data_IF_954550333468
#
_entry.id   IF_954550333468
#
_cell.length_a   1.000
_cell.length_b   1.000
_cell.length_c   1.000
_cell.angle_alpha   90.00
_cell.angle_beta   90.00
_cell.angle_gamma   90.00
#
_symmetry.space_group_name_H-M   'P 1'
#
loop_
_entity.id
_entity.type
_entity.pdbx_description
1 polymer ?
#
# COMPACT_ATOMS: atom_id res chain seq x y z
N UNK A 1 -13.49 12.47 -90.12
CA UNK A 1 -14.71 12.72 -88.92
C UNK A 1 -14.30 11.96 -87.67
N UNK A 2 -13.92 12.76 -86.44
CA UNK A 2 -13.56 12.58 -85.31
C UNK A 2 -14.63 13.14 -84.17
N UNK A 3 -15.35 12.26 -83.82
CA UNK A 3 -15.70 12.24 -82.32
C UNK A 3 -15.57 12.79 -81.13
N UNK A 4 -15.27 13.96 -80.77
CA UNK A 4 -14.91 14.17 -78.96
C UNK A 4 -15.83 13.68 -78.06
N UNK A 5 -15.58 13.19 -77.25
CA UNK A 5 -16.31 12.87 -76.03
C UNK A 5 -15.77 13.39 -74.30
N UNK A 6 -16.30 14.25 -74.26
CA UNK A 6 -16.00 15.43 -72.76
C UNK A 6 -16.06 14.19 -71.54
N UNK A 7 -14.96 14.01 -70.48
CA UNK A 7 -15.00 13.10 -69.68
C UNK A 7 -15.50 14.45 -68.61
N UNK A 8 -16.63 13.74 -67.80
CA UNK A 8 -17.08 14.35 -66.52
C UNK A 8 -16.20 13.69 -65.80
N UNK A 9 -15.62 15.07 -64.37
CA UNK A 9 -14.94 14.41 -63.66
C UNK A 9 -16.06 14.38 -62.30
N UNK A 10 -15.96 13.00 -61.71
CA UNK A 10 -16.54 12.92 -60.40
C UNK A 10 -15.71 13.05 -59.46
N UNK A 11 -15.73 14.51 -58.64
CA UNK A 11 -15.29 14.83 -57.28
C UNK A 11 -15.50 13.82 -56.03
N UNK A 12 -15.20 12.70 -55.80
CA UNK A 12 -15.28 11.74 -54.68
C UNK A 12 -14.89 12.64 -53.36
N UNK A 13 -15.60 13.31 -52.55
CA UNK A 13 -15.70 13.47 -51.27
C UNK A 13 -14.78 12.06 -50.24
N UNK A 14 -13.14 12.32 -50.18
CA UNK A 14 -12.98 11.32 -49.17
C UNK A 14 -13.16 11.82 -47.81
N UNK A 15 -14.44 11.56 -46.92
CA UNK A 15 -14.15 11.68 -45.60
C UNK A 15 -13.02 11.21 -44.88
N UNK A 16 -12.03 11.82 -44.34
CA UNK A 16 -11.44 11.47 -43.62
C UNK A 16 -11.66 11.09 -42.40
N UNK A 17 -11.92 10.36 -41.97
CA UNK A 17 -11.79 9.83 -40.01
C UNK A 17 -10.94 9.84 -40.08
N UNK A 18 -9.88 11.41 -39.19
CA UNK A 18 -8.84 10.95 -38.43
C UNK A 18 -9.29 10.14 -36.83
N UNK A 19 -8.63 9.11 -37.31
CA UNK A 19 -8.20 8.39 -35.97
C UNK A 19 -7.72 8.96 -34.93
N UNK A 20 -8.45 9.78 -33.56
CA UNK A 20 -7.92 10.78 -32.56
C UNK A 20 -6.79 9.62 -32.28
N UNK A 21 -5.58 9.81 -32.41
CA UNK A 21 -4.40 9.25 -31.67
C UNK A 21 -4.81 9.35 -30.18
N UNK A 22 -5.12 7.97 -29.31
CA UNK A 22 -5.31 8.37 -28.31
C UNK A 22 -3.60 8.41 -27.70
N UNK A 23 -3.47 9.58 -26.50
CA UNK A 23 -2.10 9.66 -25.89
C UNK A 23 -2.40 8.34 -24.99
N UNK A 24 -1.19 7.83 -24.87
CA UNK A 24 -1.18 6.89 -23.82
C UNK A 24 -1.37 7.98 -22.31
N UNK A 25 -2.97 7.39 -21.35
CA UNK A 25 -2.45 8.05 -20.38
C UNK A 25 -1.58 7.14 -18.75
N UNK A 26 -1.10 8.06 -18.54
CA UNK A 26 -0.02 7.99 -17.47
C UNK A 26 -0.68 7.70 -16.06
N UNK A 27 -0.78 6.78 -14.72
CA UNK A 27 -1.20 6.98 -13.75
C UNK A 27 0.23 6.95 -12.61
N UNK A 28 0.02 7.79 -11.35
CA UNK A 28 1.21 7.39 -10.62
C UNK A 28 0.41 7.01 -9.17
N UNK A 29 0.69 5.62 -9.08
CA UNK A 29 0.11 5.06 -7.40
C UNK A 29 1.21 5.58 -6.60
N UNK A 30 1.07 6.16 -5.62
CA UNK A 30 1.54 6.81 -4.41
C UNK A 30 1.85 5.86 -3.20
N UNK A 31 2.41 4.47 -2.80
CA UNK A 31 1.87 3.52 -2.05
C UNK A 31 3.10 3.00 -1.30
N UNK A 32 2.48 2.45 -0.27
CA UNK A 32 3.20 2.23 1.21
C UNK A 32 4.38 0.95 0.86
N UNK A 33 5.32 0.83 1.72
CA UNK A 33 6.45 0.06 1.54
C UNK A 33 6.56 -1.21 0.79
N UNK A 34 5.49 -1.87 1.60
CA UNK A 34 5.48 -3.30 1.14
C UNK A 34 4.43 -3.89 0.46
N UNK A 35 4.27 -3.24 -0.84
CA UNK A 35 3.04 -3.21 -1.63
C UNK A 35 3.70 -3.30 -3.05
N UNK A 36 4.80 -3.59 -3.42
CA UNK A 36 5.95 -3.03 -4.32
C UNK A 36 5.16 -4.62 -5.44
N UNK A 37 5.26 -5.72 -5.06
CA UNK A 37 5.10 -6.94 -5.39
C UNK A 37 3.90 -7.06 -5.87
N UNK A 38 2.60 -6.81 -4.96
CA UNK A 38 1.01 -7.00 -5.28
C UNK A 38 0.75 -5.74 -6.26
N UNK A 39 1.60 -4.97 -6.20
CA UNK A 39 0.88 -3.66 -7.63
C UNK A 39 1.58 -3.96 -8.31
N UNK A 40 2.75 -4.30 -8.74
CA UNK A 40 3.47 -5.16 -9.97
C UNK A 40 2.12 -5.83 -10.96
N UNK A 41 1.55 -7.01 -10.05
CA UNK A 41 0.59 -7.77 -10.40
C UNK A 41 -0.88 -7.39 -10.62
N UNK A 42 -1.07 -6.53 -10.15
CA UNK A 42 -2.29 -5.79 -10.21
C UNK A 42 -2.51 -4.42 -11.19
N UNK A 43 -1.14 -3.72 -11.28
CA UNK A 43 -1.02 -2.98 -12.37
C UNK A 43 -1.10 -4.07 -13.56
N UNK A 44 -0.73 -5.21 -13.89
CA UNK A 44 -0.32 -5.68 -14.93
C UNK A 44 -1.74 -6.25 -15.31
N UNK A 45 -2.35 -6.75 -14.31
CA UNK A 45 -3.86 -7.25 -14.48
C UNK A 45 -4.93 -6.23 -14.98
N UNK A 46 -5.03 -4.87 -14.25
CA UNK A 46 -5.81 -3.82 -14.45
C UNK A 46 -5.42 -3.76 -16.12
N UNK A 47 -4.19 -3.18 -16.20
CA UNK A 47 -3.84 -2.54 -17.43
C UNK A 47 -4.10 -3.77 -18.58
N UNK A 48 -4.08 -4.62 -18.79
CA UNK A 48 -4.20 -5.89 -19.92
C UNK A 48 -6.32 -5.80 -19.35
N UNK A 49 -7.23 -5.37 -18.59
CA UNK A 49 -8.37 -5.81 -18.85
C UNK A 49 -9.05 -4.65 -19.07
N UNK A 50 -8.21 -3.04 -18.79
CA UNK A 50 -8.38 -1.97 -19.20
C UNK A 50 -8.69 -2.21 -20.65
N UNK A 51 -7.37 -2.00 -21.34
CA UNK A 51 -7.09 -1.92 -22.77
C UNK A 51 -8.04 -3.31 -23.46
N UNK A 52 -8.42 -4.21 -23.09
CA UNK A 52 -9.71 -5.66 -23.78
C UNK A 52 -11.04 -4.80 -23.35
N UNK A 53 -11.64 -4.02 -22.38
CA UNK A 53 -12.97 -3.80 -22.01
C UNK A 53 -13.25 -1.91 -22.70
N UNK A 54 -11.81 -0.96 -22.70
CA UNK A 54 -11.92 -0.19 -23.26
C UNK A 54 -11.14 0.19 -24.96
N UNK A 55 -10.50 -0.29 -24.82
CA UNK A 55 -9.56 0.01 -26.10
C UNK A 55 -8.84 1.15 -25.64
N UNK A 56 -8.35 1.77 -24.70
CA UNK A 56 -7.31 3.11 -24.25
C UNK A 56 -6.36 2.10 -23.87
N UNK A 57 -4.73 2.37 -23.79
CA UNK A 57 -3.55 2.54 -23.41
C UNK A 57 -3.35 2.94 -22.29
N UNK A 58 -3.10 2.39 -21.50
CA UNK A 58 -2.09 3.17 -20.23
C UNK A 58 -0.98 2.78 -19.41
N UNK A 59 0.01 3.49 -18.70
CA UNK A 59 0.60 3.14 -17.77
C UNK A 59 0.47 3.41 -16.71
N UNK A 60 1.00 2.70 -15.42
CA UNK A 60 1.30 2.36 -14.25
C UNK A 60 2.16 2.78 -13.11
N UNK A 61 2.78 3.29 -12.96
CA UNK A 61 4.25 4.41 -12.54
C UNK A 61 3.67 3.66 -10.38
N UNK A 62 4.67 3.58 -10.11
CA UNK A 62 4.90 3.70 -8.30
C UNK A 62 6.11 4.14 -7.55
N UNK A 63 5.68 4.37 -6.65
CA UNK A 63 6.18 5.05 -5.72
C UNK A 63 5.94 4.68 -4.06
N UNK A 64 6.84 4.13 -3.28
CA UNK A 64 6.69 3.06 -2.19
C UNK A 64 7.62 3.67 -1.26
N UNK A 65 7.12 3.54 0.13
CA UNK A 65 7.83 4.11 1.22
C UNK A 65 7.48 4.11 1.96
N UNK A 66 7.82 4.37 3.01
CA UNK A 66 7.30 4.42 4.72
C UNK A 66 5.43 5.43 4.20
N UNK A 67 4.19 5.18 4.77
CA UNK A 67 3.08 5.48 4.59
C UNK A 67 3.38 6.66 4.89
N UNK A 68 2.84 7.59 6.22
CA UNK A 68 3.31 8.43 6.22
C UNK A 68 4.23 9.66 5.59
N UNK A 69 4.98 9.08 5.03
CA UNK A 69 6.52 9.86 4.36
C UNK A 69 5.78 9.92 3.19
N UNK A 70 5.41 9.33 2.51
CA UNK A 70 4.65 9.26 1.20
C UNK A 70 2.83 10.13 0.87
N UNK A 71 2.36 10.18 2.18
CA UNK A 71 1.26 11.05 1.94
C UNK A 71 2.07 12.17 2.47
N UNK A 72 2.97 12.58 2.88
CA UNK A 72 3.40 13.91 3.39
C UNK A 72 3.98 14.44 2.32
N UNK A 73 4.74 13.40 1.05
CA UNK A 73 4.61 14.16 -0.30
C UNK A 73 3.98 14.59 -1.33
N UNK A 74 2.85 13.71 -1.51
CA UNK A 74 1.71 13.78 -1.64
C UNK A 74 1.26 15.24 -1.46
N UNK A 75 0.87 15.34 -0.27
CA UNK A 75 0.32 16.73 0.31
C UNK A 75 1.57 18.25 -0.01
N UNK A 76 2.60 17.79 -0.18
CA UNK A 76 3.64 18.89 -0.37
C UNK A 76 4.01 18.99 -1.91
N UNK A 77 2.90 18.36 -3.03
CA UNK A 77 3.35 18.22 -4.27
C UNK A 77 3.49 17.42 -5.38
N UNK A 78 3.74 16.43 -4.32
CA UNK A 78 4.12 14.57 -5.49
C UNK A 78 2.64 14.23 -6.50
N UNK A 79 2.56 14.98 -7.34
CA UNK A 79 1.18 14.96 -8.12
C UNK A 79 0.94 12.94 -8.77
N UNK A 80 0.47 12.41 -7.06
CA UNK A 80 -0.28 11.36 -7.28
C UNK A 80 -1.68 11.43 -8.08
N UNK A 81 -1.88 10.41 -9.08
CA UNK A 81 -2.89 10.34 -9.30
C UNK A 81 -4.14 9.29 -8.29
N UNK A 82 -3.66 8.22 -7.73
CA UNK A 82 -4.24 7.32 -6.50
C UNK A 82 -2.79 7.05 -5.54
N UNK A 83 -3.43 6.86 -4.17
CA UNK A 83 -2.54 7.17 -2.89
C UNK A 83 -3.27 5.54 -2.36
N UNK A 84 -2.51 4.62 -1.92
CA UNK A 84 -2.80 3.80 -1.51
C UNK A 84 -2.23 3.16 -0.01
N UNK A 85 -2.88 3.45 1.19
CA UNK A 85 -1.83 3.37 2.08
C UNK A 85 -2.51 2.32 3.18
N UNK A 86 -1.52 2.33 4.21
CA UNK A 86 -1.81 1.04 5.32
C UNK A 86 -2.26 1.85 6.68
N UNK A 87 -2.62 2.72 6.36
CA UNK A 87 -3.74 3.48 7.54
C UNK A 87 -4.54 5.05 7.24
N UNK A 88 -5.84 4.74 7.86
CA UNK A 88 -6.31 6.00 7.44
C UNK A 88 -5.98 7.38 7.82
N UNK A 89 -5.04 7.51 8.77
CA UNK A 89 -5.00 8.76 9.63
C UNK A 89 -3.90 9.17 7.76
N UNK A 90 -3.30 8.67 7.41
CA UNK A 90 -2.67 9.04 6.21
C UNK A 90 -3.51 9.90 4.95
N UNK A 91 -4.58 9.37 5.13
CA UNK A 91 -5.09 9.69 3.71
C UNK A 91 -6.18 11.03 4.57
N UNK A 92 -6.34 11.14 5.82
CA UNK A 92 -7.19 12.06 6.51
C UNK A 92 -5.97 13.25 6.42
N UNK A 93 -4.73 12.81 6.47
CA UNK A 93 -3.79 14.26 6.49
C UNK A 93 -3.92 14.79 4.84
N UNK A 94 -3.83 14.02 4.06
CA UNK A 94 -4.30 14.33 2.44
C UNK A 94 -5.83 14.88 2.63
N UNK A 95 -6.51 15.07 3.43
CA UNK A 95 -8.15 15.21 3.32
C UNK A 95 -7.69 16.34 3.62
N UNK A 96 -7.34 16.67 5.00
CA UNK A 96 -6.63 17.72 5.49
C UNK A 96 -6.31 19.17 4.87
N UNK A 97 -5.03 18.53 3.82
CA UNK A 97 -4.28 19.37 2.95
C UNK A 97 -5.44 19.90 1.77
N UNK A 98 -6.10 19.13 1.73
CA UNK A 98 -7.82 19.74 0.38
C UNK A 98 -6.84 18.74 -0.95
N UNK A 99 -6.00 17.64 -1.18
CA UNK A 99 -6.01 17.10 -2.41
C UNK A 99 -6.09 16.21 -2.49
N UNK A 100 -6.99 15.27 -1.23
CA UNK A 100 -8.10 14.33 -1.24
C UNK A 100 -9.69 14.79 -0.74
N UNK A 101 -10.39 14.37 -1.01
CA UNK A 101 -11.80 14.96 -0.99
C UNK A 101 -11.91 14.52 0.89
N UNK A 102 -13.13 15.38 1.32
CA UNK A 102 -13.06 15.38 3.16
C UNK A 102 -13.76 13.93 3.45
N UNK A 103 -14.99 13.06 2.21
CA UNK A 103 -15.58 12.38 3.06
C UNK A 103 -14.94 11.06 1.80
N UNK A 104 -13.75 10.67 1.56
CA UNK A 104 -13.04 10.08 1.37
C UNK A 104 -13.20 8.40 1.73
N UNK A 105 -13.75 8.53 2.70
CA UNK A 105 -13.80 6.82 3.12
C UNK A 105 -15.17 6.24 2.50
N UNK A 106 -16.14 6.98 1.67
CA UNK A 106 -17.16 6.77 1.67
C UNK A 106 -17.10 6.45 0.27
N UNK A 107 -16.27 6.86 -0.43
CA UNK A 107 -16.32 6.51 -1.88
C UNK A 107 -15.63 5.30 -2.14
N UNK A 108 -15.51 3.94 -1.92
CA UNK A 108 -15.38 3.18 -2.14
C UNK A 108 -15.68 2.31 -0.88
N UNK A 109 -16.50 0.68 -1.03
CA UNK A 109 -16.59 -0.20 -0.17
C UNK A 109 -15.61 -0.40 1.07
N UNK A 110 -16.22 -0.63 1.87
CA UNK A 110 -15.63 -1.06 3.32
C UNK A 110 -14.71 0.11 3.85
N UNK A 111 -15.15 1.39 3.62
CA UNK A 111 -14.47 2.42 4.48
C UNK A 111 -13.51 2.74 3.71
N UNK A 112 -13.42 2.18 2.18
CA UNK A 112 -12.20 2.78 1.32
C UNK A 112 -11.18 2.16 1.42
N UNK A 113 -11.05 0.37 2.38
CA UNK A 113 -10.06 -0.34 2.07
C UNK A 113 -10.59 -1.72 1.57
N UNK A 114 -9.82 -2.21 0.29
CA UNK A 114 -9.99 -3.59 -0.34
C UNK A 114 -9.85 -4.48 0.68
N UNK A 115 -8.56 -4.54 1.07
CA UNK A 115 -8.38 -5.66 1.74
C UNK A 115 -7.21 -5.15 3.28
N UNK A 116 -7.50 -6.07 4.31
CA UNK A 116 -6.92 -5.75 5.59
C UNK A 116 -5.98 -6.31 5.55
N UNK A 117 -4.96 -6.29 6.96
CA UNK A 117 -4.12 -7.13 7.55
C UNK A 117 -4.29 -7.33 8.90
N UNK A 118 -3.57 -7.98 9.30
CA UNK A 118 -3.20 -8.01 10.99
C UNK A 118 -1.27 -7.99 11.66
N UNK A 119 -1.46 -7.39 12.71
CA UNK A 119 0.05 -8.00 12.86
C UNK A 119 0.59 -8.81 13.14
N UNK A 120 1.39 -9.75 12.90
CA UNK A 120 1.73 -11.14 13.51
C UNK A 120 3.98 -10.61 14.01
N UNK A 121 4.10 -11.73 14.66
CA UNK A 121 5.89 -11.76 14.73
C UNK A 121 6.24 -12.76 13.82
N UNK A 122 7.34 -12.47 12.95
CA UNK A 122 8.57 -13.29 12.56
C UNK A 122 9.36 -13.66 13.80
N UNK A 123 9.70 -14.70 13.83
CA UNK A 123 10.95 -15.25 14.57
C UNK A 123 11.52 -16.15 14.00
N UNK A 124 13.35 -16.31 14.26
CA UNK A 124 14.12 -16.79 13.67
C UNK A 124 13.74 -19.23 13.88
N UNK A 125 13.85 -19.75 12.82
CA UNK A 125 13.50 -20.77 12.92
C UNK A 125 13.51 -21.60 14.21
N UNK A 126 12.46 -22.49 14.08
CA UNK A 126 13.08 -23.04 15.73
C UNK A 126 12.28 -22.32 16.60
N UNK A 127 12.19 -21.40 16.21
CA UNK A 127 11.72 -20.62 17.91
C UNK A 127 12.38 -20.30 19.24
N UNK A 128 13.94 -20.06 18.68
CA UNK A 128 14.92 -20.39 20.10
C UNK A 128 14.89 -19.24 20.66
N UNK A 129 13.59 -18.28 21.28
CA UNK A 129 13.45 -17.40 22.32
C UNK A 129 11.95 -17.88 22.93
N UNK A 130 11.57 -18.80 22.59
CA UNK A 130 10.31 -19.19 22.63
C UNK A 130 9.16 -18.15 22.38
N UNK A 131 9.14 -17.56 21.67
CA UNK A 131 8.33 -16.48 21.66
C UNK A 131 6.95 -17.00 21.35
N UNK A 132 6.08 -16.62 22.70
CA UNK A 132 4.47 -17.14 21.99
C UNK A 132 3.64 -15.54 21.81
N UNK A 133 3.62 -14.65 22.69
CA UNK A 133 3.07 -13.94 22.79
C UNK A 133 3.44 -12.41 23.18
N UNK A 134 2.93 -10.74 23.60
CA UNK A 134 3.85 -10.07 23.07
C UNK A 134 4.23 -9.10 24.76
N UNK A 135 3.99 -10.56 25.76
CA UNK A 135 5.00 -10.61 27.47
C UNK A 135 6.21 -10.90 26.70
N UNK A 136 6.35 -11.80 25.99
CA UNK A 136 7.88 -12.32 25.75
C UNK A 136 8.63 -11.18 24.66
N UNK A 137 8.36 -10.48 24.04
CA UNK A 137 8.87 -9.12 23.67
C UNK A 137 9.11 -8.29 24.52
N UNK A 138 8.83 -8.24 25.86
CA UNK A 138 8.91 -7.33 27.16
C UNK A 138 10.41 -7.89 27.76
N UNK A 139 10.79 -8.98 27.75
CA UNK A 139 11.98 -9.87 28.65
C UNK A 139 13.01 -8.89 27.93
N UNK A 140 14.03 -8.72 29.14
CA UNK A 140 15.21 -8.75 28.86
C UNK A 140 15.86 -9.30 27.86
N UNK A 141 16.66 -9.37 26.86
CA UNK A 141 17.74 -9.79 26.54
C UNK A 141 17.39 -10.40 24.78
N UNK A 142 15.63 -9.93 24.81
CA UNK A 142 14.78 -10.09 23.50
C UNK A 142 15.33 -8.84 22.12
N UNK A 143 15.13 -8.84 21.35
CA UNK A 143 15.68 -7.85 20.09
C UNK A 143 14.54 -7.52 19.78
N UNK A 144 13.50 -6.70 19.49
CA UNK A 144 12.44 -6.66 18.69
C UNK A 144 12.53 -5.54 17.54
N UNK A 145 12.37 -6.43 15.99
CA UNK A 145 12.54 -5.06 15.24
C UNK A 145 11.00 -4.43 14.65
N UNK A 146 10.95 -3.41 14.80
CA UNK A 146 10.20 -2.47 14.91
C UNK A 146 10.47 -1.34 13.79
N UNK A 147 9.34 -0.85 12.49
CA UNK A 147 9.98 0.48 12.17
C UNK A 147 9.40 1.46 12.64
N UNK A 148 9.55 2.59 12.76
CA UNK A 148 9.46 3.97 13.03
C UNK A 148 8.78 4.75 13.45
N UNK A 149 7.04 4.52 14.37
CA UNK A 149 6.11 5.12 14.23
C UNK A 149 5.97 6.43 14.07
N UNK A 150 7.15 7.16 13.98
CA UNK A 150 6.67 8.12 12.92
C UNK A 150 6.23 8.85 12.24
N UNK A 151 6.98 7.79 11.13
CA UNK A 151 6.71 7.74 9.65
C UNK A 151 6.29 6.41 9.25
N UNK A 152 5.96 5.25 9.90
CA UNK A 152 5.32 3.90 9.18
C UNK A 152 4.07 3.68 10.08
N UNK A 153 3.21 3.23 9.12
CA UNK A 153 2.39 2.38 9.43
C UNK A 153 2.02 0.99 10.05
N UNK A 154 3.13 0.74 9.52
CA UNK A 154 3.53 -0.43 10.85
C UNK A 154 3.92 -0.52 12.07
N UNK A 155 4.84 0.65 12.44
CA UNK A 155 5.45 1.09 13.46
C UNK A 155 3.78 1.62 14.43
N UNK A 156 3.01 2.01 13.79
CA UNK A 156 1.46 2.62 14.85
C UNK A 156 1.31 1.46 14.75
N UNK A 157 0.79 0.45 14.17
CA UNK A 157 -0.37 -0.69 14.32
C UNK A 157 0.62 -1.77 15.41
N UNK A 158 1.84 -2.02 15.44
CA UNK A 158 2.72 -2.36 16.38
C UNK A 158 2.46 -1.78 17.66
N UNK A 159 2.73 -0.48 17.39
CA UNK A 159 2.04 0.30 19.03
C UNK A 159 1.10 -0.15 19.88
N UNK A 160 -0.37 0.17 18.16
CA UNK A 160 -1.60 -0.33 18.85
C UNK A 160 -1.68 -1.23 19.24
N UNK A 161 -1.55 -2.48 18.62
CA UNK A 161 -1.54 -3.92 19.01
C UNK A 161 -0.99 -4.18 20.41
N UNK A 162 0.76 -3.53 20.78
CA UNK A 162 1.00 -4.27 21.84
C UNK A 162 0.36 -3.00 23.35
N UNK A 163 -0.14 -2.08 22.81
CA UNK A 163 -0.73 -0.92 23.58
C UNK A 163 -2.56 -2.29 23.70
N UNK A 164 -3.20 -2.04 22.88
CA UNK A 164 -3.97 -3.08 23.01
C UNK A 164 -4.03 -4.46 24.04
N UNK A 165 -3.57 -4.88 23.28
CA UNK A 165 -2.80 -6.43 24.46
C UNK A 165 -2.92 -5.81 26.35
N UNK A 166 -2.51 -5.01 26.46
CA UNK A 166 -1.84 -4.73 27.74
C UNK A 166 -3.61 -4.45 28.37
N UNK A 167 -4.23 -3.80 27.48
CA UNK A 167 -5.62 -2.98 27.89
C UNK A 167 -6.19 -4.41 27.83
N UNK A 168 -6.78 -5.09 27.12
CA UNK A 168 -6.91 -6.02 27.02
C UNK A 168 -7.19 -7.48 28.24
N UNK A 169 -5.48 -7.68 28.54
CA UNK A 169 -5.21 -8.13 29.85
C UNK A 169 -5.61 -7.73 31.62
N UNK A 170 -6.49 -6.16 31.50
CA UNK A 170 -6.89 -5.90 32.16
C UNK A 170 -6.12 -4.42 32.82
N UNK A 171 -5.38 -4.34 32.35
CA UNK A 171 -3.81 -2.69 32.56
C UNK A 171 -5.53 -2.20 32.11
N UNK A 172 -4.74 -0.58 33.01
CA UNK A 172 -5.18 0.55 32.32
C UNK A 172 -4.20 1.27 31.71
N UNK A 173 -4.58 2.44 31.16
CA UNK A 173 -3.94 3.78 29.85
C UNK A 173 -2.20 3.98 30.82
N UNK A 174 -2.13 3.55 32.07
CA UNK A 174 -1.09 4.08 32.58
C UNK A 174 0.12 2.49 32.38
N UNK A 175 -0.59 1.36 32.57
CA UNK A 175 -0.34 -0.15 32.51
C UNK A 175 0.32 -0.44 30.58
N UNK A 176 -0.71 0.14 30.22
CA UNK A 176 -0.25 0.24 28.93
C UNK A 176 0.89 0.87 27.95
N UNK A 177 0.54 2.27 28.82
CA UNK A 177 2.02 2.64 28.38
C UNK A 177 3.78 2.14 29.23
N UNK A 178 3.38 1.59 29.86
CA UNK A 178 4.82 1.34 30.62
C UNK A 178 5.07 -0.10 29.65
N UNK A 179 3.96 -1.04 29.37
CA UNK A 179 3.71 -2.02 28.55
C UNK A 179 4.86 -1.59 27.39
N UNK A 180 4.12 -0.72 26.41
CA UNK A 180 4.81 -0.12 25.47
C UNK A 180 6.16 0.12 25.46
N UNK A 181 6.53 1.16 26.90
CA UNK A 181 7.90 1.36 27.02
C UNK A 181 8.69 0.55 27.21
N UNK A 182 8.51 -0.62 27.62
CA UNK A 182 9.55 -1.87 27.74
C UNK A 182 9.68 -2.56 26.52
N UNK A 183 8.55 -2.86 25.44
CA UNK A 183 8.54 -3.17 24.57
C UNK A 183 9.87 -2.40 23.38
N UNK A 184 9.40 -1.14 23.39
CA UNK A 184 10.20 -0.29 22.69
C UNK A 184 11.78 0.29 23.12
N UNK A 185 12.12 -0.37 24.77
CA UNK A 185 13.15 -0.07 25.53
C UNK A 185 14.01 -1.50 24.52
N UNK A 186 13.28 -2.53 24.07
CA UNK A 186 13.95 -3.97 23.32
C UNK A 186 13.76 -3.47 21.88
N UNK A 187 13.37 -2.36 21.33
CA UNK A 187 14.00 -1.92 19.92
C UNK A 187 15.46 -0.96 19.51
N UNK A 188 16.01 -1.97 18.89
CA UNK A 188 17.65 -2.01 18.80
C UNK A 188 17.58 -0.49 17.39
N UNK A 189 16.25 -0.38 16.72
CA UNK A 189 16.85 0.33 15.44
C UNK A 189 15.22 0.15 15.15
N UNK A 190 15.41 1.57 14.63
CA UNK A 190 13.57 2.43 14.30
C UNK A 190 13.98 2.39 12.51
N UNK A 191 13.59 1.64 11.62
CA UNK A 191 14.09 1.73 10.73
C UNK A 191 12.79 2.28 9.29
N UNK A 192 13.30 3.37 8.35
CA UNK A 192 11.97 4.02 8.02
C UNK A 192 10.85 3.94 7.41
N UNK A 193 11.03 2.50 7.13
CA UNK A 193 9.91 1.68 6.51
C UNK A 193 9.98 -0.07 6.80
N UNK A 194 8.72 -0.08 6.14
CA UNK A 194 8.79 -1.70 6.72
C UNK A 194 9.53 -2.62 6.05
N UNK A 195 9.60 -2.55 4.50
CA UNK A 195 10.92 -3.54 3.87
C UNK A 195 12.41 -3.02 4.43
N UNK A 196 12.93 -1.98 4.73
CA UNK A 196 13.81 -1.54 5.75
C UNK A 196 13.90 -2.61 7.08
N UNK A 197 12.82 -2.57 8.00
CA UNK A 197 13.05 -3.55 9.03
C UNK A 197 12.83 -4.92 8.84
N UNK A 198 12.35 -5.29 7.44
CA UNK A 198 12.57 -6.69 7.45
C UNK A 198 13.90 -6.94 6.46
N UNK A 199 14.89 -6.27 6.15
CA UNK A 199 15.75 -6.30 5.45
C UNK A 199 17.08 -6.21 7.33
N UNK A 200 16.56 -5.37 7.77
CA UNK A 200 17.50 -5.26 9.02
C UNK A 200 17.26 -7.11 9.03
N UNK A 201 16.29 -7.57 9.94
CA UNK A 201 15.86 -8.64 10.24
C UNK A 201 16.22 -9.91 9.50
N UNK A 202 15.96 -9.97 8.44
CA UNK A 202 16.26 -11.05 7.79
C UNK A 202 17.52 -11.41 7.06
N UNK A 203 18.35 -10.20 6.26
CA UNK A 203 19.70 -10.05 5.54
C UNK A 203 20.71 -9.32 6.57
N UNK A 204 20.74 -8.62 6.76
CA UNK A 204 21.46 -7.95 8.19
C UNK A 204 21.53 -9.04 9.32
N UNK A 205 20.62 -9.84 10.02
CA UNK A 205 20.77 -10.82 10.67
C UNK A 205 20.38 -10.08 11.81
N UNK A 206 19.61 -8.80 12.65
CA UNK A 206 19.46 -8.32 13.32
C UNK A 206 17.92 -8.99 13.88
N UNK A 207 18.22 -8.35 15.69
CA UNK A 207 17.09 -8.87 16.36
C UNK A 207 16.71 -10.46 16.43
N UNK A 208 15.92 -10.68 17.40
CA UNK A 208 14.89 -12.17 17.73
C UNK A 208 13.73 -12.27 16.69
N UNK A 209 12.83 -11.32 16.74
CA UNK A 209 11.83 -11.11 15.96
C UNK A 209 11.34 -10.20 15.39
N UNK A 210 10.97 -9.80 14.63
CA UNK A 210 10.38 -8.51 13.49
C UNK A 210 8.69 -9.14 13.75
N UNK A 211 8.45 -7.38 14.29
CA UNK A 211 6.56 -7.59 14.59
C UNK A 211 6.29 -7.19 13.14
N UNK A 212 5.63 -7.31 12.63
CA UNK A 212 5.29 -6.59 10.93
C UNK A 212 4.10 -7.42 10.58
N UNK A 213 3.63 -6.93 9.06
CA UNK A 213 1.89 -7.17 8.91
C UNK A 213 1.97 -8.71 8.14
N UNK A 214 0.73 -9.38 8.08
CA UNK A 214 0.99 -11.20 7.94
C UNK A 214 1.22 -11.33 6.85
N UNK A 215 1.00 -10.41 5.59
CA UNK A 215 1.44 -9.72 4.12
C UNK A 215 2.85 -10.04 4.18
N UNK A 216 3.82 -9.56 4.89
CA UNK A 216 5.05 -9.10 4.90
C UNK A 216 5.38 -10.47 5.19
N UNK A 217 4.96 -11.35 6.44
CA UNK A 217 5.49 -12.87 6.63
C UNK A 217 5.79 -13.77 5.51
N UNK A 218 4.26 -14.02 4.58
CA UNK A 218 4.13 -14.29 3.51
C UNK A 218 5.03 -14.00 1.95
N UNK A 219 5.80 -12.71 2.51
CA UNK A 219 6.68 -12.60 1.33
C UNK A 219 7.55 -12.72 1.29
N UNK A 220 8.03 -12.13 3.12
CA UNK A 220 9.69 -13.09 3.46
C UNK A 220 9.95 -14.69 3.03
N UNK A 221 8.96 -15.33 2.98
CA UNK A 221 8.80 -16.83 2.59
C UNK A 221 9.18 -16.99 1.07
N UNK A 222 8.47 -16.19 0.72
CA UNK A 222 8.03 -16.28 -1.31
C UNK A 222 9.98 -15.92 -1.78
N UNK A 223 10.55 -14.32 -1.07
CA UNK A 223 11.15 -14.18 -1.59
C UNK A 223 13.31 -14.56 -0.69
N UNK A 224 13.27 -14.99 -0.08
CA UNK A 224 14.21 -15.67 0.82
C UNK A 224 14.64 -17.04 1.13
N UNK A 225 13.15 -17.59 0.68
CA UNK A 225 13.14 -19.33 0.81
C UNK A 225 12.26 -19.80 1.98
N UNK A 226 11.95 -21.06 1.78
CA UNK A 226 10.69 -21.58 3.01
C UNK A 226 12.05 -22.01 4.06
N UNK A 227 11.50 -21.93 5.64
CA UNK A 227 12.30 -22.53 6.45
C UNK A 227 13.32 -21.37 6.92
N UNK A 228 13.18 -20.79 6.62
CA UNK A 228 14.19 -19.92 7.49
C UNK A 228 13.58 -18.97 8.54
N UNK A 229 12.45 -18.85 8.66
CA UNK A 229 11.71 -18.14 9.90
C UNK A 229 10.34 -19.06 10.48
N UNK A 230 9.69 -18.69 11.33
CA UNK A 230 8.48 -19.04 11.82
C UNK A 230 7.54 -17.82 11.82
N UNK A 231 6.03 -18.13 11.94
CA UNK A 231 5.12 -17.12 12.11
C UNK A 231 4.52 -17.30 13.65
N UNK A 232 4.87 -16.61 14.82
CA UNK A 232 3.96 -16.69 16.01
C UNK A 232 2.42 -15.52 15.71
N UNK A 233 1.47 -15.98 15.43
CA UNK A 233 0.49 -15.12 16.06
C UNK A 233 -0.31 -15.19 17.19
N UNK A 234 0.08 -13.70 17.62
CA UNK A 234 -0.54 -13.25 19.20
C UNK A 234 -1.61 -13.77 19.66
N UNK A 235 -1.86 -14.10 20.63
CA UNK A 235 -2.96 -13.87 21.49
C UNK A 235 -4.20 -12.78 21.24
N UNK A 236 -3.62 -11.37 21.24
CA UNK A 236 -4.48 -10.16 20.48
C UNK A 236 -3.78 -9.64 19.52
N UNK A 237 -4.36 -9.37 18.29
CA UNK A 237 -3.35 -8.09 17.76
C UNK A 237 -4.83 -7.56 16.79
N UNK A 238 -4.50 -6.49 15.94
CA UNK A 238 -4.83 -5.38 15.17
C UNK A 238 -5.51 -5.56 14.04
N UNK A 239 -6.91 -4.94 13.81
CA UNK A 239 -7.28 -5.31 12.35
C UNK A 239 -6.57 -4.54 11.87
N UNK A 240 -5.75 -3.94 10.86
CA UNK A 240 -4.83 -3.08 10.21
C UNK A 240 -5.35 -3.09 8.59
N UNK A 241 -6.41 -2.26 8.57
CA UNK A 241 -7.05 -1.67 6.67
C UNK A 241 -6.00 -0.47 6.30
N UNK A 242 -6.00 -1.22 5.26
CA UNK A 242 -5.40 -0.59 3.65
C UNK A 242 -5.94 0.60 3.05
N UNK A 243 -6.35 1.44 3.40
CA UNK A 243 -7.63 2.14 2.65
C UNK A 243 -6.66 3.06 1.23
N UNK A 244 -7.63 3.03 0.37
CA UNK A 244 -7.20 3.77 -0.50
C UNK A 244 -7.94 5.45 -0.77
N UNK A 245 -7.60 6.18 -1.63
CA UNK A 245 -8.22 7.16 -2.13
C UNK A 245 -7.51 8.33 -3.70
N UNK A 246 -8.85 8.56 -4.69
CA UNK A 246 -8.04 9.56 -5.67
C UNK A 246 -7.59 10.92 -4.72
N UNK A 247 -6.31 10.85 -5.54
CA UNK A 247 -6.01 12.37 -5.61
C UNK A 247 -7.02 13.57 -6.73
N UNK A 248 -8.25 13.73 -5.64
CA UNK A 248 -8.93 14.66 -6.49
C UNK A 248 -7.96 15.77 -7.60
N UNK A 249 -7.19 16.85 -6.58
CA UNK A 249 -7.09 18.12 -7.59
C UNK A 249 -5.86 17.50 -8.47
N UNK A 250 -5.12 16.30 -8.20
CA UNK A 250 -4.31 15.87 -9.43
C UNK A 250 -5.00 15.29 -10.42
N UNK A 251 -6.00 14.35 -10.25
CA UNK A 251 -6.62 13.80 -11.76
C UNK A 251 -7.83 14.69 -12.08
N UNK A 252 -8.17 15.64 -11.54
CA UNK A 252 -9.12 16.74 -12.38
C UNK A 252 -7.99 17.69 -13.02
N UNK A 253 -6.76 17.87 -12.88
CA UNK A 253 -5.36 18.76 -13.16
C UNK A 253 -5.01 17.88 -14.70
N UNK A 254 -5.07 16.50 -14.12
CA UNK A 254 -4.39 15.87 -15.52
C UNK A 254 -5.49 15.32 -16.66
N UNK A 255 -6.73 15.43 -15.94
CA UNK A 255 -7.78 14.46 -16.68
C UNK A 255 -7.57 13.27 -16.70
N UNK A 256 -6.94 12.28 -15.79
CA UNK A 256 -7.23 10.68 -15.48
C UNK A 256 -7.95 10.67 -14.28
N UNK A 257 -9.14 11.18 -14.11
CA UNK A 257 -9.91 10.78 -13.21
C UNK A 257 -10.80 9.38 -13.49
N UNK A 258 -11.20 9.09 -14.81
CA UNK A 258 -11.77 8.01 -15.01
C UNK A 258 -11.31 6.92 -14.99
N UNK A 259 -9.76 7.10 -15.26
CA UNK A 259 -8.66 5.78 -15.36
C UNK A 259 -8.35 5.75 -13.43
N UNK A 260 -8.15 6.42 -12.73
CA UNK A 260 -7.78 7.19 -11.65
C UNK A 260 -8.73 5.68 -10.65
N UNK A 261 -10.21 6.85 -10.83
CA UNK A 261 -11.50 5.57 -10.42
C UNK A 261 -11.88 4.31 -10.51
N UNK A 262 -11.79 3.46 -11.56
CA UNK A 262 -11.90 2.60 -12.26
C UNK A 262 -10.43 1.67 -12.01
N UNK A 263 -9.15 2.40 -11.65
CA UNK A 263 -7.75 1.64 -11.13
C UNK A 263 -8.17 1.15 -9.88
N UNK A 264 -8.75 1.90 -8.86
CA UNK A 264 -9.27 1.53 -7.25
C UNK A 264 -10.30 0.56 -7.44
N UNK A 265 -11.37 1.00 -7.97
CA UNK A 265 -11.93 0.23 -8.20
C UNK A 265 -12.35 -1.70 -8.74
N UNK A 266 -11.17 -1.25 -9.39
CA UNK A 266 -10.38 -3.00 -9.63
C UNK A 266 -10.24 -3.42 -8.87
N UNK A 267 -9.69 -2.81 -7.89
CA UNK A 267 -9.23 -3.31 -6.55
C UNK A 267 -10.08 -4.43 -5.49
N UNK A 268 -11.74 -4.24 -5.70
CA UNK A 268 -12.47 -4.78 -5.33
C UNK A 268 -13.52 -5.84 -6.34
N UNK A 269 -12.80 -5.70 -7.76
CA UNK A 269 -13.43 -6.84 -8.33
C UNK A 269 -12.78 -8.43 -7.80
N UNK A 270 -13.40 -9.69 -8.08
CA UNK A 270 -12.86 -11.06 -8.27
C UNK A 270 -11.18 -10.70 -8.34
N UNK A 271 -10.87 -10.82 -9.43
CA UNK A 271 -9.57 -10.18 -9.94
C UNK A 271 -8.55 -9.76 -9.30
N UNK A 272 -9.28 -8.45 -8.31
CA UNK A 272 -8.39 -7.58 -7.49
C UNK A 272 -7.93 -8.55 -6.28
#
# INVERSE_FOLDING_TARGET
>A
MKFAVPIRALLGVAALWAGIAQADVTLLNVAYDVTREFYKDINAAFIERWQKTTGERIAIEQSHGGSSKQAMSVASGLEADVVTMNQATDIDLLARSGVVAQDWRKRFPYDSAPYTSTTVFLVRKGNPKNIRDWDDLTKPGIAVIVPNPKVTGNGRYTYLAAWGYAIKKGGDEAAARDFVTRLFRNVPVLDGGGRGATTTFTQRGMGDVLVTFENEAVLIERELGTGQFDVVYPSISVRAEAPVAVVDKVVDKKGTRKQAQAYLEFLYSPEG
#
